data_IF_213375928202
#
_entry.id   IF_213375928202
#
_cell.length_a   1.000
_cell.length_b   1.000
_cell.length_c   1.000
_cell.angle_alpha   90.00
_cell.angle_beta   90.00
_cell.angle_gamma   90.00
#
_symmetry.space_group_name_H-M   'P 1'
#
loop_
_entity.id
_entity.type
_entity.pdbx_description
1 polymer ?
#
# COMPACT_ATOMS: atom_id res chain seq x y z
N UNK A 1 10.84 2.65 -23.33
CA UNK A 1 11.79 2.92 -21.90
C UNK A 1 10.83 3.65 -21.33
N UNK A 2 10.03 3.49 -20.10
CA UNK A 2 9.53 4.32 -19.60
C UNK A 2 10.12 4.83 -18.58
N UNK A 3 9.57 5.96 -17.95
CA UNK A 3 10.16 7.00 -16.79
C UNK A 3 10.91 6.27 -15.60
N UNK A 4 9.98 4.86 -15.46
CA UNK A 4 10.38 3.71 -14.09
C UNK A 4 11.02 2.85 -14.60
N UNK A 5 11.46 2.51 -15.69
CA UNK A 5 12.22 1.42 -15.88
C UNK A 5 13.41 0.88 -14.70
N UNK A 6 13.22 -0.56 -14.68
CA UNK A 6 14.61 -0.71 -13.61
C UNK A 6 13.74 -0.28 -11.83
N UNK A 7 12.86 0.44 -11.86
CA UNK A 7 12.46 1.00 -10.30
C UNK A 7 11.65 -0.31 -10.20
N UNK A 8 11.49 -0.05 -8.46
CA UNK A 8 11.03 -1.38 -7.51
C UNK A 8 9.84 -0.44 -6.80
N UNK A 9 8.27 -0.19 -6.98
CA UNK A 9 7.96 -0.25 -5.84
C UNK A 9 6.82 -0.86 -5.18
N UNK A 10 6.25 -0.37 -4.44
CA UNK A 10 5.46 -1.40 -3.62
C UNK A 10 4.06 0.12 -3.25
N UNK A 11 3.07 -0.77 -3.98
CA UNK A 11 2.13 0.23 -4.02
C UNK A 11 0.92 -0.57 -2.79
N UNK A 12 0.50 0.39 -2.25
CA UNK A 12 -0.63 -0.05 -0.87
C UNK A 12 -1.93 0.10 -1.61
N UNK A 13 -3.23 -0.03 -1.05
CA UNK A 13 -4.29 0.29 -1.23
C UNK A 13 -5.46 0.07 -2.20
N UNK A 14 -5.02 -1.15 -3.31
CA UNK A 14 -5.63 -1.63 -3.90
C UNK A 14 -7.40 -2.52 -3.13
N UNK A 15 -8.07 -1.96 -3.31
CA UNK A 15 -9.53 -2.83 -3.08
C UNK A 15 -10.32 -3.30 -4.25
N UNK A 16 -10.47 -2.12 -5.47
CA UNK A 16 -11.00 -2.60 -6.64
C UNK A 16 -10.50 -1.90 -7.92
N UNK A 17 -11.05 -2.72 -8.91
CA UNK A 17 -10.44 -1.87 -10.31
C UNK A 17 -10.65 -0.41 -10.35
N UNK A 18 -11.34 -0.26 -9.49
CA UNK A 18 -11.63 1.78 -9.64
C UNK A 18 -10.93 2.50 -8.62
N UNK A 19 -9.92 1.22 -7.24
CA UNK A 19 -8.62 2.41 -6.91
C UNK A 19 -7.83 3.08 -7.20
N UNK A 20 -7.76 4.21 -7.17
CA UNK A 20 -6.65 5.06 -7.03
C UNK A 20 -5.76 3.93 -7.08
N UNK A 21 -5.10 3.48 -6.18
CA UNK A 21 -4.05 2.55 -6.59
C UNK A 21 -3.58 1.63 -7.05
N UNK A 22 -4.58 0.95 -8.27
CA UNK A 22 -5.25 0.28 -9.20
C UNK A 22 -4.21 1.03 -10.14
N UNK A 23 -5.16 2.27 -10.17
CA UNK A 23 -4.25 3.08 -11.53
C UNK A 23 -3.23 3.20 -11.18
N UNK A 24 -2.79 3.36 -10.38
CA UNK A 24 -1.57 4.27 -10.56
C UNK A 24 -0.12 2.81 -9.95
N UNK A 25 -0.44 1.43 -9.92
CA UNK A 25 -0.13 0.30 -10.19
C UNK A 25 0.28 0.22 -11.53
N UNK A 26 -1.30 0.46 -12.16
CA UNK A 26 -1.47 0.17 -13.95
C UNK A 26 0.03 0.93 -14.44
N UNK A 27 -0.46 2.02 -14.33
CA UNK A 27 0.46 3.40 -14.84
C UNK A 27 2.15 3.05 -14.95
N UNK A 28 2.13 2.70 -13.50
CA UNK A 28 3.41 2.69 -13.10
C UNK A 28 4.01 1.51 -13.63
N UNK A 29 3.58 0.21 -13.99
CA UNK A 29 3.75 -0.97 -14.92
C UNK A 29 3.98 -0.57 -16.52
N UNK A 30 3.23 0.49 -17.17
CA UNK A 30 3.27 0.73 -18.42
C UNK A 30 4.69 1.71 -18.54
N UNK A 31 5.23 2.29 -17.13
CA UNK A 31 6.58 3.05 -17.59
C UNK A 31 7.26 2.12 -16.84
N UNK A 32 7.43 0.71 -16.77
CA UNK A 32 8.68 0.32 -16.76
C UNK A 32 8.54 -0.31 -15.56
N UNK A 33 7.86 0.21 -14.43
CA UNK A 33 8.14 -0.47 -12.56
C UNK A 33 7.94 -1.82 -12.68
N UNK A 34 8.73 -2.48 -11.74
CA UNK A 34 8.42 -3.38 -11.10
C UNK A 34 7.88 -3.30 -9.40
N UNK A 35 6.50 -4.44 -9.78
CA UNK A 35 6.13 -3.89 -8.55
C UNK A 35 5.39 -4.79 -6.79
N UNK A 36 5.62 -4.65 -6.05
CA UNK A 36 5.17 -5.07 -5.05
C UNK A 36 3.23 -4.83 -4.64
N UNK A 37 2.56 -5.47 -4.42
CA UNK A 37 1.12 -4.95 -3.63
C UNK A 37 0.84 -5.34 -2.54
N UNK A 38 0.75 -4.30 -1.74
CA UNK A 38 0.37 -4.92 -0.31
C UNK A 38 -1.47 -4.81 -0.23
N UNK A 39 -2.14 -5.48 0.62
CA UNK A 39 -3.56 -5.86 0.31
C UNK A 39 -4.02 -6.35 1.85
N UNK A 40 -5.14 -5.81 1.98
CA UNK A 40 -5.76 -6.44 3.54
C UNK A 40 -7.57 -7.14 3.39
N UNK A 41 -7.21 -7.82 4.23
CA UNK A 41 -9.25 -8.66 3.83
C UNK A 41 -8.98 -9.00 2.54
N UNK A 42 -9.93 -10.01 2.12
CA UNK A 42 -10.36 -9.93 0.49
C UNK A 42 -9.28 -10.81 0.24
N UNK A 43 -8.09 -11.09 0.51
CA UNK A 43 -6.98 -11.07 -0.76
C UNK A 43 -7.38 -11.80 -1.98
N UNK A 44 -7.92 -13.08 -1.80
CA UNK A 44 -8.74 -13.64 -3.16
C UNK A 44 -9.21 -12.93 -4.52
N UNK A 45 -10.04 -11.72 -3.61
CA UNK A 45 -10.90 -11.07 -4.52
C UNK A 45 -9.69 -9.64 -4.76
N UNK A 46 -8.91 -9.37 -3.89
CA UNK A 46 -7.56 -8.23 -4.39
C UNK A 46 -7.22 -8.75 -5.74
N UNK A 47 -6.46 -10.03 -5.57
CA UNK A 47 -5.35 -10.91 -5.86
C UNK A 47 -6.60 -11.31 -7.84
N UNK A 48 -7.42 -11.70 -7.95
CA UNK A 48 -8.55 -11.30 -9.20
C UNK A 48 -8.12 -9.99 -10.11
N UNK A 49 -8.54 -8.85 -8.98
CA UNK A 49 -8.26 -7.15 -9.75
C UNK A 49 -7.09 -7.72 -9.89
N UNK A 50 -5.89 -7.35 -9.58
CA UNK A 50 -4.98 -7.48 -9.70
C UNK A 50 -4.01 -8.11 -10.32
N UNK A 51 -4.70 -9.32 -11.09
CA UNK A 51 -4.28 -10.23 -12.36
C UNK A 51 -4.88 -9.29 -13.36
N UNK A 52 -5.30 -7.79 -13.07
CA UNK A 52 -5.88 -7.72 -14.25
C UNK A 52 -4.84 -6.64 -14.81
N UNK A 53 -3.95 -6.56 -14.01
CA UNK A 53 -2.87 -5.34 -14.28
C UNK A 53 -2.07 -6.03 -15.90
N UNK A 54 -1.25 -4.72 -16.28
CA UNK A 54 -0.15 -5.12 -17.25
C UNK A 54 0.69 -6.47 -17.03
N UNK A 55 1.38 -6.62 -15.88
CA UNK A 55 2.23 -7.56 -15.81
C UNK A 55 1.41 -8.02 -14.19
N UNK A 56 2.27 -9.52 -14.27
CA UNK A 56 2.09 -9.75 -12.49
C UNK A 56 3.26 -9.11 -11.92
N UNK A 57 2.34 -8.71 -10.47
CA UNK A 57 3.02 -8.50 -9.35
C UNK A 57 2.75 -9.55 -8.01
N UNK A 58 3.66 -10.19 -7.04
CA UNK A 58 3.79 -10.57 -6.14
C UNK A 58 2.26 -9.69 -5.25
N UNK A 59 1.68 -9.93 -4.39
CA UNK A 59 0.63 -9.82 -3.70
C UNK A 59 0.79 -10.09 -1.97
N UNK A 60 1.14 -9.32 -1.15
CA UNK A 60 1.27 -9.47 0.43
C UNK A 60 0.15 -8.67 1.05
N UNK A 61 -0.37 -9.98 1.89
CA UNK A 61 -1.27 -9.10 3.29
C UNK A 61 -0.36 -8.40 3.89
N UNK A 62 -1.50 -6.92 4.04
CA UNK A 62 -0.51 -5.70 5.02
C UNK A 62 -1.77 -5.30 5.79
N UNK A 63 -2.04 -5.60 7.14
CA UNK A 63 -3.19 -5.00 7.63
C UNK A 63 -2.14 -3.91 8.85
N UNK A 64 -2.25 -2.51 8.85
CA UNK A 64 -1.31 -1.87 9.02
C UNK A 64 -1.57 -1.49 10.58
N UNK A 65 -2.53 -1.92 11.01
CA UNK A 65 -2.57 -2.05 12.44
C UNK A 65 -2.20 -3.28 12.92
N UNK A 66 -1.60 -4.07 12.24
CA UNK A 66 -1.09 -5.22 12.64
C UNK A 66 0.24 -5.32 12.91
N UNK A 67 0.88 -5.42 14.35
CA UNK A 67 2.21 -5.27 14.27
C UNK A 67 3.19 -6.05 13.79
N UNK A 68 2.84 -7.03 13.82
CA UNK A 68 3.30 -8.33 13.19
C UNK A 68 3.14 -8.36 12.08
N UNK A 69 2.71 -8.26 11.22
CA UNK A 69 2.76 -7.96 9.51
C UNK A 69 3.64 -6.20 9.48
N UNK A 70 3.81 -5.43 10.44
CA UNK A 70 4.48 -4.59 10.12
C UNK A 70 5.95 -5.14 9.84
N UNK A 71 6.28 -5.58 10.91
CA UNK A 71 7.40 -6.15 11.53
C UNK A 71 8.00 -7.23 10.35
N UNK A 72 7.11 -8.02 10.07
CA UNK A 72 7.71 -8.56 9.05
C UNK A 72 7.47 -8.55 7.57
N UNK A 73 7.62 -7.51 7.65
CA UNK A 73 7.10 -6.73 5.94
C UNK A 73 8.34 -6.23 4.98
N UNK A 74 9.07 -5.46 5.90
CA UNK A 74 10.47 -5.41 5.06
C UNK A 74 11.30 -7.14 4.80
N UNK A 75 11.06 -8.08 5.46
CA UNK A 75 11.72 -9.53 5.38
C UNK A 75 10.48 -10.09 4.08
N UNK A 76 9.83 -9.78 3.87
CA UNK A 76 8.47 -10.20 2.98
C UNK A 76 8.85 -9.51 1.96
N UNK A 77 8.94 -8.17 1.69
CA UNK A 77 9.20 -7.66 0.49
C UNK A 77 10.50 -7.93 -0.46
N UNK A 78 11.46 -8.39 0.51
CA UNK A 78 12.75 -8.96 0.12
C UNK A 78 12.79 -10.45 -0.47
N UNK A 79 12.12 -11.26 0.00
CA UNK A 79 11.73 -12.33 -0.56
C UNK A 79 10.93 -12.63 -1.50
N UNK A 80 10.36 -11.27 -2.10
CA UNK A 80 9.54 -11.67 -3.16
C UNK A 80 10.14 -10.54 -4.34
N UNK A 81 10.92 -9.19 -4.49
CA UNK A 81 11.52 -9.07 -4.70
C UNK A 81 13.26 -9.53 -5.81
N UNK A 82 13.86 -10.47 -4.94
CA UNK A 82 14.65 -11.15 -4.37
C UNK A 82 16.01 -10.68 -2.75
N UNK A 83 16.68 -11.45 -2.78
CA UNK A 83 17.84 -10.71 -1.79
C UNK A 83 18.51 -10.13 -2.38
N UNK A 84 19.30 -9.05 -1.45
CA UNK A 84 19.86 -8.07 -2.58
C UNK A 84 19.43 -6.67 -2.94
N UNK A 85 17.78 -6.72 -3.94
CA UNK A 85 17.04 -5.66 -4.09
C UNK A 85 16.50 -5.05 -3.17
N UNK A 86 16.26 -3.84 -3.46
CA UNK A 86 15.58 -2.53 -2.59
C UNK A 86 14.89 -1.91 -3.48
N UNK A 87 13.71 -1.21 -2.24
CA UNK A 87 12.46 -0.61 -3.29
C UNK A 87 13.44 0.91 -3.34
N UNK A 88 12.55 1.12 -4.81
CA UNK A 88 12.85 3.07 -4.69
C UNK A 88 11.95 3.85 -4.49
N UNK A 89 10.69 3.18 -4.23
CA UNK A 89 9.09 4.19 -4.22
C UNK A 89 8.45 3.25 -3.70
N UNK A 90 7.79 4.14 -2.44
CA UNK A 90 6.60 3.52 -2.08
C UNK A 90 5.43 4.21 -2.15
N UNK A 91 4.39 3.96 -2.77
CA UNK A 91 3.07 4.51 -3.01
C UNK A 91 2.01 3.99 -1.52
N UNK A 92 1.68 4.77 -0.35
CA UNK A 92 0.89 5.14 0.24
C UNK A 92 -0.69 5.38 -0.06
N UNK A 93 -1.65 4.28 -0.55
CA UNK A 93 -2.98 4.82 -0.48
C UNK A 93 -4.02 4.24 0.18
N UNK A 94 -4.15 4.04 1.49
CA UNK A 94 -4.39 3.23 2.29
C UNK A 94 -5.73 4.85 2.99
N UNK A 95 -6.77 4.45 2.97
CA UNK A 95 -7.67 4.94 3.82
C UNK A 95 -8.73 3.92 4.54
N UNK A 96 -9.56 4.72 5.17
CA UNK A 96 -10.51 3.47 6.00
C UNK A 96 -10.93 4.49 7.21
N UNK A 97 -12.45 4.94 6.63
CA UNK A 97 -13.00 5.39 8.10
C UNK A 97 -14.60 4.55 8.66
N UNK A 98 -14.39 4.24 9.64
CA UNK A 98 -15.98 3.72 10.22
C UNK A 98 -17.32 4.46 9.61
N UNK A 99 -18.65 3.86 9.11
CA UNK A 99 -19.65 4.30 8.92
C UNK A 99 -20.46 5.49 9.96
N UNK A 100 -19.81 5.06 11.35
CA UNK A 100 -20.27 6.48 12.37
C UNK A 100 -19.40 7.65 12.17
N UNK A 101 -18.39 7.78 11.46
CA UNK A 101 -17.65 8.76 10.72
C UNK A 101 -17.90 9.02 9.35
N UNK A 102 -18.70 8.88 8.89
CA UNK A 102 -19.26 9.07 7.67
C UNK A 102 -20.21 10.00 7.25
N UNK A 103 -20.47 10.98 6.61
CA UNK A 103 -21.42 12.27 6.36
C UNK A 103 -21.48 12.98 8.02
N UNK A 104 -21.62 14.30 7.75
CA UNK A 104 -21.69 15.42 8.47
C UNK A 104 -22.56 14.74 9.87
N UNK A 105 -23.78 14.34 10.02
CA UNK A 105 -24.39 14.74 10.95
C UNK A 105 -23.70 12.75 12.13
N UNK A 106 -23.23 11.69 11.58
CA UNK A 106 -22.41 10.71 11.87
C UNK A 106 -21.06 10.85 12.52
N UNK A 107 -19.92 12.16 11.48
CA UNK A 107 -18.97 12.66 11.83
C UNK A 107 -18.80 13.26 13.70
N UNK A 108 -20.30 14.18 14.25
CA UNK A 108 -20.33 14.80 14.67
C UNK A 108 -20.55 14.01 15.49
N UNK A 109 -21.31 13.12 15.63
CA UNK A 109 -21.86 11.76 16.66
C UNK A 109 -20.27 10.21 16.81
N UNK A 110 -19.33 10.90 16.37
CA UNK A 110 -18.83 9.31 16.33
C UNK A 110 -17.95 8.81 17.32
N UNK A 111 -17.58 8.20 18.02
CA UNK A 111 -17.09 7.12 18.99
C UNK A 111 -15.86 7.87 18.38
N UNK A 112 -14.79 8.39 19.94
CA UNK A 112 -13.49 8.34 19.64
C UNK A 112 -12.71 7.16 19.08
N UNK A 113 -13.41 5.89 19.70
CA UNK A 113 -12.38 4.35 19.17
C UNK A 113 -12.81 4.21 17.47
N UNK A 114 -13.76 5.04 17.02
CA UNK A 114 -14.03 4.57 15.45
C UNK A 114 -12.96 5.96 14.57
N UNK A 115 -13.36 7.03 15.57
CA UNK A 115 -12.23 8.18 14.92
C UNK A 115 -10.83 7.95 15.19
N UNK A 116 -10.14 7.49 16.23
CA UNK A 116 -8.93 7.02 16.15
C UNK A 116 -8.70 5.68 15.09
N UNK A 117 -9.53 4.73 15.35
CA UNK A 117 -9.18 3.87 14.45
C UNK A 117 -8.86 4.56 12.54
N UNK A 118 -10.16 5.28 12.37
CA UNK A 118 -9.55 6.34 10.91
C UNK A 118 -8.34 6.86 11.22
N UNK A 119 -7.88 7.51 11.67
CA UNK A 119 -6.52 8.06 11.83
C UNK A 119 -5.66 6.96 11.79
N UNK A 120 -5.99 5.98 12.32
CA UNK A 120 -4.51 5.13 12.67
C UNK A 120 -4.23 4.44 10.93
N UNK A 121 -5.54 3.79 10.88
CA UNK A 121 -5.66 3.13 9.17
C UNK A 121 -4.68 4.46 7.88
N UNK A 122 -5.92 5.53 8.26
CA UNK A 122 -5.37 6.73 7.30
C UNK A 122 -4.35 7.34 6.88
N UNK A 123 -4.01 7.86 8.56
CA UNK A 123 -2.45 8.78 8.53
C UNK A 123 -1.97 7.93 9.20
N UNK A 124 -1.58 7.56 10.66
CA UNK A 124 -0.51 7.08 10.62
C UNK A 124 0.59 5.98 10.90
N UNK A 125 -0.66 5.18 9.45
CA UNK A 125 0.04 3.95 8.82
C UNK A 125 0.82 4.64 7.94
N UNK A 126 1.17 5.58 7.43
CA UNK A 126 1.99 6.24 6.50
C UNK A 126 3.35 6.24 7.08
N UNK A 127 3.36 6.97 8.12
CA UNK A 127 4.15 6.76 9.12
C UNK A 127 5.16 5.06 9.53
N UNK A 128 3.87 4.34 9.85
CA UNK A 128 4.20 3.10 10.25
C UNK A 128 4.96 2.07 9.37
N UNK A 129 4.47 2.31 7.81
CA UNK A 129 4.92 1.70 6.76
C UNK A 129 6.52 2.41 6.40
N UNK A 130 6.82 3.50 6.40
CA UNK A 130 8.17 4.23 6.08
C UNK A 130 8.92 3.72 7.11
N UNK A 131 8.81 3.55 8.46
CA UNK A 131 9.26 2.85 9.55
C UNK A 131 9.76 1.68 8.66
N UNK A 132 8.86 0.42 8.51
CA UNK A 132 8.78 -0.96 8.43
C UNK A 132 9.98 -0.79 7.30
N UNK A 133 9.89 -0.01 6.14
CA UNK A 133 9.94 -0.27 4.88
C UNK A 133 11.87 0.47 4.45
N UNK A 134 12.12 1.85 5.20
CA UNK A 134 12.90 2.21 5.45
C UNK A 134 14.67 1.59 5.34
N UNK A 135 14.47 -0.02 6.00
CA UNK A 135 15.94 -0.48 5.93
C UNK A 135 16.09 -1.68 3.98
N UNK A 136 14.99 -1.20 3.38
CA UNK A 136 14.96 -1.83 2.36
C UNK A 136 14.85 -0.53 1.30
N UNK A 137 14.77 0.91 1.38
CA UNK A 137 14.92 1.69 0.46
C UNK A 137 16.12 1.79 0.16
N UNK A 138 16.14 1.91 -1.32
CA UNK A 138 17.76 2.40 -1.75
C UNK A 138 17.76 3.98 -1.61
N UNK A 139 19.01 4.52 -1.73
CA UNK A 139 19.52 5.93 -1.41
C UNK A 139 18.29 6.75 -2.76
N UNK A 140 17.90 7.97 -2.05
CA UNK A 140 16.97 8.49 -2.85
C UNK A 140 15.28 7.95 -3.64
N UNK A 141 15.40 7.43 -3.13
CA UNK A 141 14.13 6.66 -3.04
C UNK A 141 13.11 7.71 -2.40
N UNK A 142 11.95 7.24 -2.64
CA UNK A 142 10.58 8.10 -2.54
C UNK A 142 9.35 7.37 -1.50
N UNK A 143 8.90 7.84 -0.77
CA UNK A 143 7.26 7.38 -0.18
C UNK A 143 6.22 8.47 -0.75
N UNK A 144 5.34 8.47 -1.05
CA UNK A 144 4.13 9.40 -1.65
C UNK A 144 2.95 8.51 -0.90
N UNK A 145 2.23 9.84 -0.46
CA UNK A 145 1.24 9.34 -0.13
C UNK A 145 -0.32 10.02 -0.72
N UNK A 146 -1.14 9.75 -1.03
CA UNK A 146 -2.26 9.82 -1.13
C UNK A 146 -3.31 10.39 -0.13
N UNK A 147 -4.02 11.55 -0.60
CA UNK A 147 -4.53 12.71 0.49
C UNK A 147 -5.96 12.82 -0.10
#
# INVERSE_FOLDING_TARGET
TGLLDGKRILVSGIITDSSIAFHIARVAQEQGAQLVLTGFDRLRLIQRITDRLPAKAPLLELDVQNEEHLASLAGRVTEAIGAGNKLDGVVHSIGFMPQTGMGINPFFDAPYADVSKGIHISAYSYASMAKALLPIMNPGGSIVGMD
#
